data_IF_485625488088
#
_entry.id   IF_485625488088
#
_cell.length_a   1.000
_cell.length_b   1.000
_cell.length_c   1.000
_cell.angle_alpha   90.00
_cell.angle_beta   90.00
_cell.angle_gamma   90.00
#
_symmetry.space_group_name_H-M   'P 1'
#
loop_
_entity.id
_entity.type
_entity.pdbx_description
1 polymer ?
#
# COMPACT_ATOMS: atom_id res chain seq x y z
N UNK A 1 9.27 2.57 -18.85
CA UNK A 1 8.06 3.61 -17.70
C UNK A 1 7.61 2.42 -16.61
N UNK A 2 7.36 2.57 -15.46
CA UNK A 2 6.34 2.17 -14.08
C UNK A 2 5.87 3.11 -13.71
N UNK A 3 5.11 3.31 -13.43
CA UNK A 3 4.04 4.06 -12.23
C UNK A 3 4.00 3.04 -10.72
N UNK A 4 4.57 4.12 -9.91
CA UNK A 4 4.44 3.86 -8.75
C UNK A 4 3.33 4.41 -7.94
N UNK A 5 1.83 4.13 -7.79
CA UNK A 5 0.97 4.99 -7.45
C UNK A 5 -0.17 4.09 -6.13
N UNK A 6 -0.94 4.98 -5.84
CA UNK A 6 -1.75 4.17 -4.65
C UNK A 6 -2.36 5.17 -3.56
N UNK A 7 -2.26 5.02 -2.56
CA UNK A 7 -2.87 6.07 -1.09
C UNK A 7 -1.78 5.76 -0.06
N UNK A 8 -1.93 7.17 0.26
CA UNK A 8 -0.83 7.98 1.20
C UNK A 8 -0.72 6.84 2.24
N UNK A 9 -1.89 6.16 3.21
CA UNK A 9 -1.93 5.56 3.89
C UNK A 9 -2.65 4.52 3.95
N UNK A 10 -2.79 3.38 4.26
CA UNK A 10 -3.77 2.34 5.04
C UNK A 10 -5.04 2.85 5.52
N UNK A 11 -5.97 3.67 4.95
CA UNK A 11 -6.95 3.77 5.94
C UNK A 11 -7.95 2.52 6.10
N UNK A 12 -8.15 1.90 5.08
CA UNK A 12 -9.24 0.70 5.17
C UNK A 12 -9.11 -0.02 4.11
N UNK A 13 -9.30 -1.60 4.22
CA UNK A 13 -9.45 -2.33 3.01
C UNK A 13 -9.79 -2.18 2.02
N UNK A 14 -11.01 -1.54 2.15
CA UNK A 14 -12.09 -1.46 1.20
C UNK A 14 -11.38 -0.18 0.24
N UNK A 15 -10.99 1.31 0.60
CA UNK A 15 -10.29 2.09 0.38
C UNK A 15 -9.10 1.37 -0.69
N UNK A 16 -8.33 0.27 -0.05
CA UNK A 16 -6.71 -0.42 -0.74
C UNK A 16 -7.16 -0.96 -2.05
N UNK A 17 -8.73 -1.51 -1.97
CA UNK A 17 -8.93 -2.71 -3.07
C UNK A 17 -9.22 -2.06 -4.14
N UNK A 18 -10.08 -0.99 -3.96
CA UNK A 18 -10.65 0.17 -4.87
C UNK A 18 -9.82 1.19 -5.72
N UNK A 19 -9.07 1.41 -4.39
CA UNK A 19 -7.94 2.82 -5.02
C UNK A 19 -6.88 1.44 -5.85
N UNK A 20 -6.54 0.30 -5.83
CA UNK A 20 -5.64 -0.54 -6.72
C UNK A 20 -6.32 -1.11 -7.52
N UNK A 21 -7.38 -1.65 -7.86
CA UNK A 21 -8.79 -1.53 -9.29
C UNK A 21 -8.30 -0.76 -9.80
N UNK A 22 -8.57 0.71 -9.43
CA UNK A 22 -9.02 2.17 -10.38
C UNK A 22 -7.52 1.67 -11.35
N UNK A 23 -6.36 1.78 -10.35
CA UNK A 23 -4.65 1.96 -10.72
C UNK A 23 -4.51 1.18 -11.75
N UNK A 24 -5.12 0.03 -11.28
CA UNK A 24 -4.54 -1.31 -12.25
C UNK A 24 -5.41 -1.03 -13.21
N UNK A 25 -6.50 -0.67 -13.84
CA UNK A 25 -7.57 -0.53 -14.78
C UNK A 25 -7.18 0.39 -15.91
N UNK A 26 -6.24 1.70 -15.54
CA UNK A 26 -6.35 2.90 -15.94
C UNK A 26 -4.87 2.33 -16.96
N UNK A 27 -4.17 1.78 -15.90
CA UNK A 27 -2.52 1.07 -16.22
C UNK A 27 -2.37 0.15 -17.23
N UNK A 28 -3.44 -0.38 -16.82
CA UNK A 28 -3.52 -1.62 -18.43
C UNK A 28 -4.37 -1.06 -19.65
N UNK A 29 -5.02 0.02 -19.80
CA UNK A 29 -5.59 0.83 -21.13
C UNK A 29 -4.59 1.55 -21.49
N UNK A 30 -3.29 1.94 -20.59
CA UNK A 30 -2.60 2.54 -21.07
C UNK A 30 -1.42 2.07 -21.39
N UNK A 31 -0.84 0.82 -21.54
CA UNK A 31 0.12 -0.45 -21.58
C UNK A 31 0.97 0.30 -20.71
N UNK A 32 0.72 0.60 -19.01
CA UNK A 32 2.03 1.36 -18.32
C UNK A 32 2.05 -0.24 -17.06
N UNK A 33 3.30 -0.19 -16.66
CA UNK A 33 3.45 -1.09 -15.62
C UNK A 33 3.28 -0.81 -14.48
N UNK A 34 2.37 -1.61 -13.35
CA UNK A 34 2.09 -0.54 -12.35
C UNK A 34 2.63 -1.67 -10.96
N UNK A 35 2.99 -0.70 -10.21
CA UNK A 35 3.00 -1.07 -8.70
C UNK A 35 2.31 -0.27 -7.73
N UNK A 36 1.92 -0.68 -6.62
CA UNK A 36 0.14 -0.33 -6.12
C UNK A 36 1.32 0.18 -4.80
N UNK A 37 1.21 1.22 -4.06
CA UNK A 37 1.71 1.64 -2.86
C UNK A 37 1.10 2.32 -1.89
N UNK A 38 1.64 1.73 -0.86
CA UNK A 38 0.67 2.15 0.78
C UNK A 38 1.47 2.47 1.90
N UNK A 39 1.31 3.29 2.57
CA UNK A 39 1.92 2.60 4.25
C UNK A 39 1.19 2.37 4.80
N UNK A 40 1.51 1.62 6.06
CA UNK A 40 0.86 0.67 6.94
C UNK A 40 0.92 1.27 8.38
N UNK A 41 2.10 2.60 8.32
CA UNK A 41 2.60 3.28 9.58
C UNK A 41 3.01 4.75 8.54
N UNK A 42 2.45 5.89 9.85
CA UNK A 42 3.12 6.87 9.39
C UNK A 42 3.76 7.66 10.69
N UNK A 43 5.05 7.01 10.57
CA UNK A 43 6.26 7.35 11.58
C UNK A 43 6.26 9.04 11.99
N UNK A 44 6.52 9.57 11.04
CA UNK A 44 6.57 10.92 11.37
C UNK A 44 5.54 12.07 11.41
N UNK A 45 4.36 11.99 12.05
CA UNK A 45 3.34 12.13 12.04
C UNK A 45 3.79 13.29 13.10
N UNK A 46 4.09 14.82 12.55
CA UNK A 46 4.50 15.97 13.86
C UNK A 46 2.97 16.38 15.15
N UNK A 47 2.22 15.52 14.95
CA UNK A 47 1.07 15.26 15.84
C UNK A 47 0.86 14.44 16.51
N UNK A 48 0.82 13.73 17.86
CA UNK A 48 0.80 12.14 18.53
C UNK A 48 -0.79 11.93 18.22
N UNK A 49 -1.77 12.99 17.76
CA UNK A 49 -3.27 12.39 17.50
C UNK A 49 -3.34 12.14 16.52
N UNK A 50 -2.73 12.35 15.43
CA UNK A 50 -3.03 11.96 13.77
C UNK A 50 -2.84 10.32 13.79
N UNK A 51 -3.90 10.06 12.61
CA UNK A 51 -3.91 8.39 12.47
C UNK A 51 -2.74 7.73 11.76
N UNK A 52 -2.14 6.99 12.54
CA UNK A 52 -1.30 6.54 11.42
C UNK A 52 -0.91 5.57 10.73
N UNK A 53 -2.10 4.92 10.96
CA UNK A 53 -2.31 3.68 9.91
C UNK A 53 -3.08 2.40 11.09
N UNK A 54 -3.17 0.89 10.07
CA UNK A 54 -3.34 0.47 10.86
C UNK A 54 -2.31 -0.81 11.61
N UNK A 55 -1.26 -0.19 11.50
CA UNK A 55 -0.06 -1.18 12.00
C UNK A 55 0.60 -1.98 10.97
N UNK A 56 1.75 -2.98 11.20
CA UNK A 56 2.36 -3.72 10.79
C UNK A 56 1.76 -4.90 10.62
N UNK A 57 1.06 -6.01 10.92
CA UNK A 57 0.39 -6.78 10.49
C UNK A 57 -0.49 -6.68 10.20
N UNK A 58 -1.92 -5.94 9.98
CA UNK A 58 -3.13 -5.55 9.92
C UNK A 58 -2.65 -4.67 8.10
N UNK A 59 -1.57 -4.27 8.10
CA UNK A 59 -1.18 -3.51 7.46
C UNK A 59 -0.49 -4.44 5.88
N UNK A 60 0.13 -5.45 6.59
CA UNK A 60 0.72 -6.56 5.55
C UNK A 60 -0.39 -7.17 5.11
N UNK A 61 -1.85 -7.73 5.91
CA UNK A 61 -2.65 -8.16 4.88
C UNK A 61 -3.35 -7.79 4.52
N UNK A 62 -3.70 -6.59 4.45
CA UNK A 62 -4.13 -5.62 3.20
C UNK A 62 -3.77 -5.64 1.87
N UNK A 63 -2.09 -5.60 1.96
CA UNK A 63 -1.19 -5.17 1.11
C UNK A 63 -1.27 -6.87 0.13
N UNK A 64 -1.38 -7.70 1.06
CA UNK A 64 -0.69 -9.07 0.38
C UNK A 64 -2.29 -9.41 -0.10
N UNK A 65 -3.50 -8.95 -0.02
CA UNK A 65 -4.64 -9.23 -0.31
C UNK A 65 -4.94 -8.16 -1.86
N UNK A 66 -4.00 -7.26 -1.80
CA UNK A 66 -4.16 -6.09 -3.13
C UNK A 66 -3.30 -7.15 -3.58
N UNK A 67 -2.50 -7.64 -3.39
CA UNK A 67 -1.45 -8.08 -3.98
C UNK A 67 -2.47 -9.42 -4.98
N UNK A 68 -2.56 -10.10 -4.55
CA UNK A 68 -3.63 -11.23 -4.61
C UNK A 68 -4.80 -11.23 -5.41
N UNK A 69 -5.58 -10.26 -4.98
CA UNK A 69 -7.08 -9.67 -5.72
C UNK A 69 -6.64 -9.10 -7.41
N UNK A 70 -5.26 -8.20 -7.65
CA UNK A 70 -5.63 -7.65 -8.58
C UNK A 70 -4.38 -8.16 -9.41
N UNK A 71 -3.97 -9.07 -8.59
CA UNK A 71 -2.33 -9.24 -9.23
C UNK A 71 -1.05 -8.35 -9.61
N UNK A 72 -1.58 -7.44 -8.96
CA UNK A 72 -0.27 -5.98 -9.18
C UNK A 72 1.17 -6.30 -8.25
N UNK A 73 2.25 -5.75 -8.13
CA UNK A 73 3.40 -5.73 -7.47
C UNK A 73 2.95 -4.45 -6.40
N UNK A 74 3.29 -4.66 -4.80
CA UNK A 74 3.34 -3.93 -3.73
C UNK A 74 4.23 -3.36 -3.16
N UNK A 75 4.41 -2.26 -2.57
CA UNK A 75 5.75 -1.45 -1.83
C UNK A 75 4.90 -0.98 -0.62
N UNK A 76 5.73 -0.93 0.22
CA UNK A 76 5.54 -0.12 1.84
C UNK A 76 6.99 -0.02 1.63
N UNK A 77 6.77 1.38 2.80
CA UNK A 77 7.70 1.71 3.40
C UNK A 77 8.28 1.26 5.06
N UNK A 78 9.19 1.14 5.28
CA UNK A 78 9.78 0.34 6.56
C UNK A 78 10.13 1.42 7.46
N UNK A 79 9.79 1.14 9.19
CA UNK A 79 10.80 1.89 9.63
C UNK A 79 11.15 1.91 11.03
N UNK A 80 11.36 0.53 10.80
CA UNK A 80 12.12 -0.60 11.53
C UNK A 80 12.62 -2.18 11.19
N UNK A 81 13.81 -2.26 12.12
CA UNK A 81 14.24 -3.79 10.73
C UNK A 81 13.56 -5.07 10.89
N UNK A 82 12.98 -4.59 12.25
CA UNK A 82 11.68 -6.09 12.42
C UNK A 82 10.44 -5.68 11.61
N UNK A 83 10.03 -4.40 11.39
CA UNK A 83 8.91 -4.31 10.21
C UNK A 83 9.76 -4.93 8.39
N UNK A 84 10.50 -3.99 8.61
CA UNK A 84 11.83 -5.51 7.38
C UNK A 84 12.17 -6.83 6.90
N UNK A 85 11.73 -7.29 8.42
CA UNK A 85 12.03 -8.87 7.87
C UNK A 85 10.18 -9.12 7.96
N UNK A 86 9.65 -8.46 8.60
CA UNK A 86 7.77 -9.20 8.48
C UNK A 86 7.65 -8.89 6.52
N UNK A 87 7.67 -8.23 6.28
CA UNK A 87 7.77 -7.68 4.74
C UNK A 87 8.22 -8.32 3.50
N UNK A 88 9.47 -9.36 3.84
CA UNK A 88 10.15 -10.26 3.01
C UNK A 88 9.56 -11.84 3.27
#
# INVERSE_FOLDING_TARGET
MVLIGGINVLESRELALDSAAEYARVCQQLDIPFVFKASFDKANRSSIHSFRGPGLESGLEILAEVKSTHGVPVLTDVHSPEAGRACG
#
